data_IF_441737206886
#
_entry.id   IF_441737206886
#
_cell.length_a   1.000
_cell.length_b   1.000
_cell.length_c   1.000
_cell.angle_alpha   90.00
_cell.angle_beta   90.00
_cell.angle_gamma   90.00
#
_symmetry.space_group_name_H-M   'P 1'
#
loop_
_entity.id
_entity.type
_entity.pdbx_description
1 polymer ?
#
# COMPACT_ATOMS: atom_id res chain seq x y z
N UNK A 1 -22.84 -11.84 -7.13
CA UNK A 1 -24.07 -12.74 -6.69
C UNK A 1 -25.42 -12.96 -6.29
N UNK A 2 -26.74 -12.83 -7.28
CA UNK A 2 -28.22 -12.87 -6.78
C UNK A 2 -28.27 -13.72 -5.97
N UNK A 3 -30.04 -13.66 -5.94
CA UNK A 3 -30.08 -14.89 -4.85
C UNK A 3 -30.33 -15.89 -4.57
N UNK A 4 -30.26 -16.71 -6.33
CA UNK A 4 -29.63 -18.17 -6.43
C UNK A 4 -28.66 -19.04 -5.95
N UNK A 5 -27.66 -18.21 -5.56
CA UNK A 5 -26.11 -18.32 -4.86
C UNK A 5 -26.78 -18.11 -3.36
N UNK A 6 -26.49 -19.44 -3.12
CA UNK A 6 -26.80 -19.93 -1.67
C UNK A 6 -25.60 -20.81 -0.84
N UNK A 7 -24.61 -21.96 -1.32
CA UNK A 7 -23.90 -22.43 -1.00
C UNK A 7 -22.49 -21.50 -1.05
N UNK A 8 -21.64 -22.07 0.01
CA UNK A 8 -20.28 -21.36 -0.03
C UNK A 8 -19.64 -21.70 -1.61
N UNK A 9 -19.79 -23.04 -2.05
CA UNK A 9 -19.19 -23.72 -3.41
C UNK A 9 -19.80 -22.68 -4.36
N UNK A 10 -21.05 -22.32 -4.48
CA UNK A 10 -21.67 -21.62 -5.35
C UNK A 10 -21.52 -20.23 -5.07
N UNK A 11 -21.05 -19.80 -3.78
CA UNK A 11 -20.48 -17.78 -3.89
C UNK A 11 -18.73 -18.04 -4.39
N UNK A 12 -17.85 -19.45 -4.09
CA UNK A 12 -17.19 -19.22 -4.55
C UNK A 12 -16.33 -19.23 -6.22
N UNK A 13 -17.76 -20.05 -6.78
CA UNK A 13 -17.56 -20.05 -8.37
C UNK A 13 -17.89 -19.03 -8.64
N UNK A 14 -18.69 -18.01 -8.09
CA UNK A 14 -18.92 -16.86 -8.86
C UNK A 14 -17.68 -15.80 -8.61
N UNK A 15 -17.50 -16.10 -7.12
CA UNK A 15 -16.29 -14.83 -6.86
C UNK A 15 -15.23 -15.35 -7.94
N UNK A 16 -14.83 -16.61 -8.51
CA UNK A 16 -13.82 -16.69 -9.54
C UNK A 16 -14.15 -16.34 -10.95
N UNK A 17 -15.12 -16.40 -11.28
CA UNK A 17 -15.77 -15.55 -12.48
C UNK A 17 -15.65 -14.22 -12.67
N UNK A 18 -16.21 -13.62 -11.47
CA UNK A 18 -16.60 -12.18 -11.71
C UNK A 18 -15.86 -11.14 -10.75
N UNK A 19 -15.06 -11.48 -10.35
CA UNK A 19 -13.29 -11.10 -9.43
C UNK A 19 -13.03 -9.85 -10.01
N UNK A 20 -12.45 -8.85 -9.93
CA UNK A 20 -11.63 -7.87 -10.92
C UNK A 20 -10.74 -7.59 -9.17
N UNK A 21 -9.72 -7.35 -9.96
CA UNK A 21 -8.48 -6.65 -9.19
C UNK A 21 -8.50 -5.56 -8.66
N UNK A 22 -8.21 -4.95 -7.68
CA UNK A 22 -8.32 -3.71 -7.14
C UNK A 22 -7.12 -2.88 -7.81
N UNK A 23 -6.10 -3.36 -9.05
CA UNK A 23 -4.98 -3.15 -9.57
C UNK A 23 -3.93 -2.48 -8.99
N UNK A 24 -4.06 -3.43 -7.90
CA UNK A 24 -2.50 -2.65 -6.70
C UNK A 24 -1.38 -3.75 -6.80
N UNK A 25 -0.97 -4.19 -8.00
CA UNK A 25 0.48 -4.72 -7.88
C UNK A 25 1.47 -4.25 -7.40
N UNK A 26 2.05 -5.10 -6.68
CA UNK A 26 3.04 -4.82 -5.54
C UNK A 26 3.98 -5.72 -4.98
N UNK A 27 4.83 -5.50 -3.98
CA UNK A 27 5.66 -6.48 -3.21
C UNK A 27 7.03 -7.38 -4.02
N UNK A 28 7.43 -7.39 -5.51
CA UNK A 28 7.55 -8.23 -6.44
C UNK A 28 9.49 -8.19 -6.09
N UNK A 29 9.34 -6.65 -5.56
CA UNK A 29 11.01 -6.55 -5.41
C UNK A 29 11.13 -6.15 -3.74
N UNK A 30 10.36 -6.76 -2.66
CA UNK A 30 10.40 -6.41 -1.16
C UNK A 30 11.37 -6.25 -0.92
N UNK A 31 11.94 -5.03 -0.10
CA UNK A 31 12.39 -5.23 1.12
C UNK A 31 12.41 -5.87 2.50
N UNK A 32 13.47 -5.93 2.79
CA UNK A 32 13.43 -7.00 4.14
C UNK A 32 14.81 -7.66 4.43
N UNK A 33 14.83 -8.40 5.51
CA UNK A 33 15.81 -8.92 6.13
C UNK A 33 15.84 -10.64 5.95
N UNK A 34 14.47 -10.85 5.17
CA UNK A 34 14.83 -12.58 4.97
C UNK A 34 15.32 -13.06 3.79
N UNK A 35 15.42 -14.29 3.60
CA UNK A 35 16.80 -14.80 2.32
C UNK A 35 15.33 -14.72 0.98
N UNK A 36 14.30 -14.19 1.13
CA UNK A 36 13.53 -14.11 -0.03
C UNK A 36 13.46 -12.49 -0.29
N UNK A 37 14.20 -11.50 1.05
CA UNK A 37 14.15 -10.07 0.09
C UNK A 37 14.94 -9.65 -0.66
N UNK A 38 14.80 -8.79 -1.42
CA UNK A 38 15.60 -7.97 -2.75
C UNK A 38 16.31 -7.04 -2.79
N UNK A 39 15.62 -6.25 -1.50
CA UNK A 39 16.41 -5.19 -1.15
C UNK A 39 16.35 -4.76 0.33
N UNK A 40 17.56 -4.17 0.67
CA UNK A 40 18.04 -3.64 2.27
C UNK A 40 16.99 -3.02 2.64
N UNK A 41 16.14 -2.83 3.60
CA UNK A 41 14.74 -2.19 4.16
C UNK A 41 15.63 -0.79 4.71
N UNK A 42 17.20 -0.82 5.43
CA UNK A 42 17.47 0.60 5.95
C UNK A 42 17.57 1.68 4.58
N UNK A 43 17.94 1.08 3.43
CA UNK A 43 19.07 1.83 1.70
C UNK A 43 18.37 1.71 0.62
N UNK A 44 16.90 0.82 0.62
CA UNK A 44 16.51 0.48 -0.54
C UNK A 44 17.42 0.10 -1.66
N UNK A 45 18.83 -0.52 -1.44
CA UNK A 45 19.54 -0.51 -2.21
C UNK A 45 19.52 -2.53 -2.73
N UNK A 46 19.40 -2.98 -3.36
CA UNK A 46 19.21 -3.90 -4.21
C UNK A 46 20.72 -5.13 -3.53
N UNK A 47 20.14 -5.96 -2.85
CA UNK A 47 21.11 -7.00 -1.86
C UNK A 47 22.30 -7.53 -3.18
N UNK A 48 23.78 -7.15 -2.68
CA UNK A 48 24.66 -7.68 -3.47
C UNK A 48 25.04 -6.71 -4.45
N UNK A 49 24.48 -5.65 -4.61
CA UNK A 49 24.52 -4.44 -6.08
C UNK A 49 24.74 -3.56 -5.59
N UNK A 50 26.11 -2.93 -5.83
CA UNK A 50 26.14 -1.55 -5.35
C UNK A 50 25.72 -0.29 -6.49
N UNK A 51 25.45 1.51 -6.24
CA UNK A 51 24.47 1.93 -7.16
C UNK A 51 23.26 1.70 -7.23
N UNK A 52 22.38 0.55 -7.06
CA UNK A 52 20.88 0.38 -7.36
C UNK A 52 20.52 0.38 -6.31
N UNK A 53 19.01 1.40 -6.74
CA UNK A 53 18.20 0.86 -5.84
C UNK A 53 16.73 0.81 -7.13
N UNK A 54 15.38 0.19 -5.86
CA UNK A 54 14.31 0.44 -6.50
C UNK A 54 13.47 1.08 -5.51
N UNK A 55 12.79 2.06 -6.56
CA UNK A 55 11.77 2.74 -5.48
C UNK A 55 10.43 2.97 -5.90
N UNK A 56 9.78 1.45 -5.74
CA UNK A 56 8.05 1.79 -6.47
C UNK A 56 7.40 0.90 -5.44
N UNK A 57 6.47 0.74 -6.40
CA UNK A 57 5.16 -0.67 -5.67
C UNK A 57 6.11 -1.79 -5.45
N UNK A 58 6.63 -2.08 -5.91
CA UNK A 58 7.61 -3.70 -6.15
C UNK A 58 8.56 -3.62 -4.74
N UNK A 59 8.96 -2.71 -4.04
CA UNK A 59 9.69 -2.58 -2.82
C UNK A 59 9.06 -3.05 -1.59
N UNK A 60 7.43 -2.73 -1.70
CA UNK A 60 7.11 -2.53 -0.36
C UNK A 60 7.31 -4.15 -0.28
N UNK A 61 7.32 -4.94 1.70
CA UNK A 61 7.29 -6.03 1.72
C UNK A 61 5.98 -6.82 2.29
N UNK A 62 4.53 -5.78 2.03
CA UNK A 62 3.30 -6.62 1.97
C UNK A 62 2.65 -5.25 1.42
N UNK A 63 1.16 -5.52 0.57
CA UNK A 63 0.63 -4.52 0.38
C UNK A 63 -0.04 -3.85 1.06
N UNK A 64 -0.59 -2.69 1.21
CA UNK A 64 -1.08 -1.78 2.59
C UNK A 64 -3.07 -1.82 2.13
N UNK A 65 -3.76 -1.95 3.37
CA UNK A 65 -5.32 -1.94 3.70
C UNK A 65 -5.61 -1.01 2.79
N UNK A 66 -5.40 -0.76 2.05
CA UNK A 66 -6.23 1.05 1.51
C UNK A 66 -5.55 0.79 -0.12
N UNK A 67 -6.19 1.57 -1.32
CA UNK A 67 -5.03 2.49 -2.39
C UNK A 67 -3.79 2.18 -2.20
N UNK A 68 -2.57 1.58 -3.33
CA UNK A 68 -1.69 1.79 -2.66
C UNK A 68 -0.85 3.19 -3.10
N UNK A 69 -1.46 3.81 -3.69
CA UNK A 69 -1.13 5.55 -4.28
C UNK A 69 -0.34 6.21 -3.27
N UNK A 70 -0.75 6.48 -1.92
CA UNK A 70 -0.10 7.08 -1.32
C UNK A 70 0.94 6.47 -0.10
N UNK A 71 0.74 4.98 -0.06
CA UNK A 71 1.73 4.22 0.31
C UNK A 71 3.58 4.49 -0.90
N UNK A 72 2.72 4.21 -1.84
CA UNK A 72 4.05 4.53 -3.11
C UNK A 72 4.92 5.71 -3.04
N UNK A 73 3.74 6.65 -3.07
CA UNK A 73 4.32 8.55 -2.61
C UNK A 73 5.47 8.54 -1.46
N UNK A 74 4.57 8.03 -0.33
CA UNK A 74 5.63 8.56 0.66
C UNK A 74 7.22 7.37 1.31
N UNK A 75 7.19 6.40 0.18
CA UNK A 75 8.09 5.47 0.38
C UNK A 75 8.95 6.60 -0.60
N UNK A 76 8.89 6.52 -2.00
CA UNK A 76 9.52 7.36 -3.00
C UNK A 76 10.26 8.91 -1.96
N UNK A 77 9.26 9.84 -1.21
CA UNK A 77 9.92 10.53 -0.26
C UNK A 77 10.83 10.09 0.49
N UNK A 78 10.53 9.42 1.09
CA UNK A 78 11.50 8.92 2.91
C UNK A 78 13.12 8.24 1.59
N UNK A 79 12.81 7.86 0.25
CA UNK A 79 13.81 7.21 -0.70
C UNK A 79 14.75 8.26 -0.73
N UNK A 80 13.80 9.44 -0.90
CA UNK A 80 14.87 10.56 -1.53
C UNK A 80 15.39 11.32 -0.68
N UNK A 81 14.78 10.97 0.66
CA UNK A 81 15.66 12.14 1.72
C UNK A 81 16.75 10.32 2.20
N UNK A 82 16.91 9.50 2.24
CA UNK A 82 18.13 8.73 2.25
C UNK A 82 19.03 8.36 1.32
N UNK A 83 18.53 8.95 0.01
CA UNK A 83 19.31 9.01 -1.24
C UNK A 83 20.33 10.41 -0.96
N UNK A 84 19.85 11.70 -0.49
CA UNK A 84 20.24 12.53 -0.71
C UNK A 84 21.25 13.04 1.16
N UNK A 85 20.81 11.76 2.26
CA UNK A 85 21.69 12.12 3.22
C UNK A 85 20.66 12.99 3.97
N UNK A 86 19.40 13.48 4.06
CA UNK A 86 18.58 14.55 4.79
C UNK A 86 17.61 13.83 5.79
N UNK A 87 17.48 14.42 6.79
CA UNK A 87 16.50 14.19 7.66
C UNK A 87 15.18 14.29 7.52
N UNK A 88 14.22 13.46 7.25
CA UNK A 88 12.53 14.72 7.19
C UNK A 88 12.22 15.13 8.06
N UNK A 89 11.60 16.17 7.07
CA UNK A 89 10.69 17.28 8.09
C UNK A 89 9.68 16.73 8.87
N UNK A 90 9.78 17.62 9.94
CA UNK A 90 8.64 17.79 10.95
C UNK A 90 7.23 17.47 10.13
N UNK A 91 6.65 17.02 11.16
CA UNK A 91 4.70 17.09 10.31
C UNK A 91 4.64 18.48 10.39
N UNK A 92 3.79 19.00 10.16
CA UNK A 92 2.91 20.16 9.58
C UNK A 92 1.75 19.74 10.47
N UNK A 93 1.53 20.97 11.26
CA UNK A 93 -0.66 20.66 11.11
C UNK A 93 -1.02 21.80 10.42
N UNK A 94 -1.86 21.04 9.02
CA UNK A 94 -2.73 21.97 8.70
C UNK A 94 -4.41 21.74 8.77
N UNK A 95 -4.66 22.97 8.74
CA UNK A 95 -6.35 22.43 8.76
C UNK A 95 -7.00 22.12 7.66
N UNK A 96 -7.27 21.07 7.84
CA UNK A 96 -8.28 20.15 6.95
C UNK A 96 -9.69 19.96 6.72
N UNK A 97 -10.69 19.90 5.81
CA UNK A 97 -12.06 20.10 5.55
C UNK A 97 -12.90 18.70 6.58
N UNK A 98 -13.03 19.40 7.12
CA UNK A 98 -14.18 18.09 8.54
C UNK A 98 -16.11 18.30 7.95
N UNK A 99 -16.63 17.37 7.42
CA UNK A 99 -17.83 17.76 6.77
C UNK A 99 -18.65 18.03 8.44
N UNK A 100 -19.17 18.81 8.73
CA UNK A 100 -20.33 18.84 9.66
C UNK A 100 -21.34 17.96 9.97
N UNK A 101 -21.06 17.38 11.12
CA UNK A 101 -22.13 16.41 11.38
C UNK A 101 -23.28 16.87 10.79
N UNK A 102 -23.96 15.44 10.76
CA UNK A 102 -25.17 15.65 10.06
C UNK A 102 -25.88 15.84 11.59
N UNK A 103 -27.32 16.42 11.56
CA UNK A 103 -27.89 16.92 13.16
C UNK A 103 -28.48 15.46 13.12
N UNK A 104 -28.70 14.86 14.64
CA UNK A 104 -28.85 14.06 14.92
C UNK A 104 -30.45 13.54 14.97
N UNK A 105 -30.71 12.41 14.20
CA UNK A 105 -31.49 12.30 13.71
C UNK A 105 -32.53 11.80 14.54
N UNK A 106 -33.85 12.83 14.76
CA UNK A 106 -34.41 12.78 15.77
C UNK A 106 -35.52 11.35 15.90
N UNK A 107 -35.09 10.51 17.43
CA UNK A 107 -36.11 9.48 17.22
C UNK A 107 -36.74 9.80 17.50
N UNK A 108 -38.08 9.58 16.62
CA UNK A 108 -39.91 9.17 17.70
C UNK A 108 -39.87 8.50 17.36
#
# INVERSE_FOLDING_TARGET
>A
PGPAVETDEQILDWVARDAETGLHPSCTAKMGTGDDAVLDPASLRVWGIDGLRVVDASSMPHITNANIYAPVVMLAERAADLIRGRTPLAPIDLPYYRHDAAPERATG
#
